data_IF_888761792494
#
_entry.id   IF_888761792494
#
_cell.length_a   1.000
_cell.length_b   1.000
_cell.length_c   1.000
_cell.angle_alpha   90.00
_cell.angle_beta   90.00
_cell.angle_gamma   90.00
#
_symmetry.space_group_name_H-M   'P 1'
#
loop_
_entity.id
_entity.type
_entity.pdbx_description
1 polymer ?
#
# COMPACT_ATOMS: atom_id res chain seq x y z
N UNK A 1 10.35 40.57 -3.13
CA UNK A 1 10.79 39.11 -4.17
C UNK A 1 10.89 38.05 -3.22
N UNK A 2 10.32 37.64 -3.61
CA UNK A 2 10.20 35.98 -3.06
C UNK A 2 11.46 35.43 -2.85
N UNK A 3 12.14 35.24 -1.52
CA UNK A 3 13.60 34.78 -1.06
C UNK A 3 12.87 33.47 -0.37
N UNK A 4 13.60 32.42 -1.36
CA UNK A 4 13.30 31.26 -0.90
C UNK A 4 14.42 30.95 0.31
N UNK A 5 14.72 30.59 1.24
CA UNK A 5 15.76 30.45 2.09
C UNK A 5 15.01 30.36 3.39
N UNK A 6 16.26 29.90 4.27
CA UNK A 6 15.58 29.83 5.69
C UNK A 6 16.77 30.31 6.85
N UNK A 7 16.58 30.87 7.64
CA UNK A 7 17.27 31.51 8.82
C UNK A 7 17.93 30.62 9.31
N UNK A 8 17.80 29.71 9.54
CA UNK A 8 18.24 28.84 10.48
C UNK A 8 18.16 27.47 9.77
N UNK A 9 19.03 26.12 9.61
CA UNK A 9 19.21 24.82 9.59
C UNK A 9 19.67 24.27 10.63
N UNK A 10 18.59 23.37 11.20
CA UNK A 10 19.18 22.65 12.39
C UNK A 10 18.86 20.86 12.20
N UNK A 11 19.98 20.06 12.73
CA UNK A 11 20.06 18.69 12.47
C UNK A 11 20.76 18.30 14.06
N UNK A 12 19.79 17.53 14.81
CA UNK A 12 19.19 16.62 15.97
C UNK A 12 19.11 14.95 15.76
N UNK A 13 20.24 14.51 16.74
CA UNK A 13 20.39 12.98 16.61
C UNK A 13 20.91 12.47 17.78
N UNK A 14 20.52 11.11 17.96
CA UNK A 14 20.99 10.31 19.38
C UNK A 14 21.01 8.94 18.94
N UNK A 15 21.86 8.70 19.71
CA UNK A 15 22.09 7.25 20.87
C UNK A 15 22.33 7.19 22.02
N UNK A 16 21.94 5.66 21.78
CA UNK A 16 21.83 5.65 23.74
C UNK A 16 23.24 6.20 24.16
N UNK A 17 24.18 6.26 23.35
CA UNK A 17 25.09 6.85 24.50
C UNK A 17 25.63 8.09 23.91
N UNK A 18 25.14 9.24 22.98
CA UNK A 18 25.51 10.31 22.79
C UNK A 18 24.40 11.20 22.41
N UNK A 19 24.24 12.58 22.47
CA UNK A 19 23.25 13.45 22.02
C UNK A 19 23.96 14.14 21.13
N UNK A 20 23.68 14.78 20.11
CA UNK A 20 24.59 15.62 19.06
C UNK A 20 23.09 16.76 18.25
N UNK A 21 23.63 18.04 18.15
CA UNK A 21 22.69 18.94 17.89
C UNK A 21 23.44 19.82 16.93
N UNK A 22 23.12 20.08 15.95
CA UNK A 22 24.26 21.14 14.58
C UNK A 22 23.14 22.27 14.43
N UNK A 23 23.57 22.91 14.38
CA UNK A 23 23.24 24.47 14.16
C UNK A 23 23.83 24.87 13.13
N UNK A 24 23.15 25.31 12.06
CA UNK A 24 23.98 26.15 11.04
C UNK A 24 23.02 27.72 10.80
N UNK A 25 23.55 28.80 10.70
CA UNK A 25 23.31 30.10 10.46
C UNK A 25 24.05 31.25 10.36
N UNK A 26 23.84 32.58 10.14
CA UNK A 26 24.68 33.52 9.91
C UNK A 26 24.15 34.25 11.16
N UNK A 27 25.29 34.76 12.02
CA UNK A 27 24.77 35.58 13.18
C UNK A 27 24.02 36.73 13.00
N UNK A 28 24.29 37.38 11.76
CA UNK A 28 23.03 38.46 11.94
C UNK A 28 22.24 37.85 10.68
N UNK A 29 20.71 37.52 10.42
CA UNK A 29 20.34 37.12 9.50
C UNK A 29 19.99 38.32 8.92
N UNK A 30 20.01 38.67 7.67
CA UNK A 30 19.26 39.81 6.52
C UNK A 30 18.45 39.12 5.38
N UNK A 31 18.15 40.32 4.76
CA UNK A 31 17.70 39.40 3.63
C UNK A 31 19.01 39.52 2.64
N UNK A 32 20.10 39.80 3.01
CA UNK A 32 21.55 39.40 1.98
C UNK A 32 22.23 38.16 2.66
N UNK A 33 22.09 37.74 4.12
CA UNK A 33 22.79 36.71 4.95
C UNK A 33 21.49 36.07 5.33
N UNK A 34 20.85 35.29 4.21
CA UNK A 34 20.40 33.93 4.95
C UNK A 34 20.50 32.45 4.16
N UNK A 35 20.43 31.25 4.51
CA UNK A 35 20.84 30.31 4.01
C UNK A 35 19.59 29.72 2.97
N UNK A 36 20.40 29.76 1.35
CA UNK A 36 19.71 29.72 0.38
C UNK A 36 19.89 27.79 0.31
N UNK A 37 18.24 27.52 0.12
CA UNK A 37 18.48 26.04 -0.42
C UNK A 37 19.13 25.20 0.30
N UNK A 38 19.43 25.64 1.53
CA UNK A 38 19.74 25.01 3.30
C UNK A 38 18.89 24.81 4.13
N UNK A 39 18.90 23.06 4.19
CA UNK A 39 17.70 23.02 5.41
C UNK A 39 18.74 21.58 6.04
N UNK A 40 17.88 21.40 7.18
CA UNK A 40 18.62 20.72 8.19
C UNK A 40 19.22 19.42 7.53
N UNK A 41 18.87 18.74 6.76
CA UNK A 41 19.01 17.35 6.52
C UNK A 41 20.20 17.02 5.52
N UNK A 42 20.62 18.36 5.28
CA UNK A 42 21.80 19.35 4.01
C UNK A 42 23.01 18.76 5.27
N UNK A 43 23.63 20.04 5.44
CA UNK A 43 24.72 20.33 5.33
C UNK A 43 25.03 20.15 6.78
N UNK A 44 24.12 20.28 7.92
CA UNK A 44 23.97 20.09 8.84
C UNK A 44 24.00 18.59 9.68
N UNK A 45 23.07 17.68 9.00
CA UNK A 45 23.23 16.10 8.96
C UNK A 45 24.83 15.95 8.67
N UNK A 46 24.75 16.21 7.72
CA UNK A 46 26.46 15.98 6.71
C UNK A 46 27.47 15.99 8.35
N UNK A 47 27.41 17.56 8.81
CA UNK A 47 28.59 17.55 9.89
C UNK A 47 28.24 16.87 11.28
N UNK A 48 26.55 16.69 11.65
CA UNK A 48 26.64 15.81 12.84
C UNK A 48 27.12 14.46 12.07
N UNK A 49 26.70 13.64 11.19
CA UNK A 49 27.55 12.42 10.61
C UNK A 49 29.18 12.34 11.04
N UNK A 50 29.60 13.68 10.31
CA UNK A 50 31.27 13.47 10.41
C UNK A 50 31.42 13.40 12.02
N UNK A 51 30.89 13.70 12.96
CA UNK A 51 30.76 14.16 13.60
C UNK A 51 31.01 12.91 14.76
N UNK A 52 29.61 12.38 14.76
CA UNK A 52 29.23 10.90 14.87
C UNK A 52 29.71 9.84 14.68
N UNK A 53 30.33 9.76 13.50
CA UNK A 53 31.16 8.61 13.44
C UNK A 53 32.77 8.10 13.92
N UNK A 54 33.14 10.00 13.82
CA UNK A 54 34.37 9.51 14.69
C UNK A 54 33.99 9.52 16.59
N UNK A 55 33.08 10.11 17.11
CA UNK A 55 32.98 9.80 18.22
C UNK A 55 32.49 8.79 18.83
N UNK A 56 31.90 7.69 17.99
CA UNK A 56 31.54 6.70 18.29
C UNK A 56 32.34 5.39 17.37
N UNK A 57 33.26 5.56 16.85
CA UNK A 57 34.41 4.78 15.98
C UNK A 57 34.40 3.56 16.52
N UNK A 58 34.80 3.41 17.60
CA UNK A 58 34.93 2.27 18.61
C UNK A 58 33.81 1.90 19.94
N UNK A 59 32.84 2.48 19.84
CA UNK A 59 31.59 2.68 20.39
C UNK A 59 30.56 1.30 20.09
N UNK A 60 30.52 -0.09 21.06
CA UNK A 60 29.74 -0.98 20.86
C UNK A 60 28.12 -0.50 20.16
N UNK A 61 27.92 -0.96 19.02
CA UNK A 61 26.14 -0.56 18.93
C UNK A 61 25.22 -1.28 19.85
N UNK A 62 24.61 -0.28 20.29
CA UNK A 62 23.24 -0.72 21.53
C UNK A 62 22.53 -0.12 20.69
N UNK A 63 21.09 -0.64 21.21
CA UNK A 63 19.50 -0.60 21.09
C UNK A 63 19.14 -0.03 22.26
N UNK A 64 18.17 1.09 21.90
CA UNK A 64 17.83 1.71 23.11
C UNK A 64 16.40 0.79 23.73
N UNK A 65 16.62 0.67 24.81
CA UNK A 65 15.57 -0.10 25.94
C UNK A 65 14.35 0.28 26.02
N UNK A 66 13.65 -0.65 24.97
CA UNK A 66 12.28 -0.77 24.99
C UNK A 66 11.32 -1.28 26.51
N UNK A 67 10.87 0.08 26.86
CA UNK A 67 10.04 0.36 28.17
C UNK A 67 9.10 -0.80 28.23
N UNK A 68 8.98 -1.65 29.37
CA UNK A 68 7.84 -2.79 29.41
C UNK A 68 6.44 -2.35 29.62
N UNK A 69 6.03 -1.20 28.91
CA UNK A 69 4.17 -0.95 29.33
C UNK A 69 4.61 0.01 27.58
N UNK A 70 5.39 -0.43 26.45
CA UNK A 70 5.23 -0.43 24.83
C UNK A 70 4.93 -2.22 24.51
N UNK A 71 3.59 -1.80 23.87
CA UNK A 71 2.98 -3.00 23.12
C UNK A 71 3.12 -2.55 21.62
N UNK A 72 3.37 -3.27 20.99
CA UNK A 72 2.92 -3.70 19.34
C UNK A 72 1.71 -3.82 18.69
N UNK A 73 0.88 -3.23 18.22
CA UNK A 73 -0.45 -3.62 17.63
C UNK A 73 -0.18 -3.17 16.13
N UNK A 74 -1.39 -4.68 15.54
CA UNK A 74 -1.47 -4.26 14.35
C UNK A 74 -2.17 -2.83 13.90
N UNK A 75 -2.47 -1.77 13.47
CA UNK A 75 -3.21 -0.81 12.71
C UNK A 75 -3.41 -0.43 11.31
N UNK A 76 -4.64 -0.18 11.03
CA UNK A 76 -4.86 0.20 9.57
C UNK A 76 -4.39 1.54 9.38
N UNK A 77 -3.06 1.91 8.63
CA UNK A 77 -2.52 2.95 8.38
C UNK A 77 -3.01 4.18 8.17
N UNK A 78 -4.72 4.03 7.52
CA UNK A 78 -5.43 5.16 6.76
C UNK A 78 -6.29 5.72 7.85
N UNK A 79 -6.48 4.80 8.91
CA UNK A 79 -7.30 5.06 9.92
C UNK A 79 -6.61 5.52 11.51
N UNK A 80 -5.74 4.71 11.08
CA UNK A 80 -4.92 4.59 12.81
C UNK A 80 -5.38 3.95 14.02
N UNK A 81 -6.58 3.12 13.43
CA UNK A 81 -7.32 2.38 14.26
C UNK A 81 -7.43 0.78 13.73
N UNK A 82 -7.62 0.07 15.08
CA UNK A 82 -7.01 -1.43 14.21
C UNK A 82 -8.18 -2.14 13.05
N UNK A 83 -7.67 -2.76 12.38
CA UNK A 83 -7.73 -3.48 11.28
C UNK A 83 -9.31 -3.90 11.40
N UNK A 84 -10.17 -3.60 10.40
CA UNK A 84 -11.45 -4.65 10.49
C UNK A 84 -10.80 -5.58 9.19
N UNK A 85 -12.09 -6.62 8.46
CA UNK A 85 -12.12 -7.43 7.82
C UNK A 85 -11.69 -6.69 6.39
N UNK A 86 -12.25 -5.12 6.37
CA UNK A 86 -11.82 -4.77 4.86
C UNK A 86 -11.40 -4.04 4.67
N UNK A 87 -9.95 -3.82 6.06
CA UNK A 87 -8.68 -3.65 5.67
C UNK A 87 -7.95 -4.19 4.91
N UNK A 88 -7.33 -4.05 3.37
CA UNK A 88 -6.51 -3.98 2.62
C UNK A 88 -4.83 -4.84 3.39
N UNK A 89 -4.51 -5.83 3.42
CA UNK A 89 -3.54 -6.21 3.95
C UNK A 89 -1.74 -5.26 4.13
N UNK A 90 -2.24 -4.43 2.91
CA UNK A 90 -1.27 -3.55 2.39
C UNK A 90 -1.00 -1.90 3.22
N UNK A 91 -2.41 -2.18 3.90
CA UNK A 91 -2.72 -0.76 4.53
C UNK A 91 -2.69 -1.54 6.10
N UNK A 92 -2.14 -2.83 6.60
CA UNK A 92 -2.07 -2.93 8.04
C UNK A 92 -0.82 -3.25 8.21
N UNK A 93 -0.65 -2.01 9.10
CA UNK A 93 1.06 -1.64 9.74
C UNK A 93 1.19 -2.07 11.17
N UNK A 94 2.31 -2.70 11.91
CA UNK A 94 2.70 -2.98 13.42
C UNK A 94 3.65 -2.02 14.05
N UNK A 95 2.53 -0.86 14.95
CA UNK A 95 2.88 -0.10 14.97
C UNK A 95 3.46 -0.22 16.71
N UNK A 96 4.38 0.57 17.50
CA UNK A 96 4.59 0.66 19.10
C UNK A 96 3.67 1.67 19.46
N UNK A 97 3.06 1.23 20.51
CA UNK A 97 2.09 2.07 21.51
C UNK A 97 2.66 1.79 22.82
N UNK A 98 2.24 2.83 23.41
CA UNK A 98 2.15 3.07 25.11
C UNK A 98 0.83 1.98 24.85
N UNK A 99 0.68 0.91 26.26
CA UNK A 99 -0.39 -0.45 26.75
C UNK A 99 -1.46 0.69 26.87
N UNK A 100 -1.37 2.17 27.59
CA UNK A 100 -2.51 2.79 27.46
C UNK A 100 -3.31 3.42 26.82
N UNK A 101 -2.67 4.01 25.69
CA UNK A 101 -3.18 4.26 24.55
C UNK A 101 -3.13 3.66 22.94
N UNK A 102 -3.33 2.10 23.33
CA UNK A 102 -4.02 1.05 22.08
C UNK A 102 -5.01 1.38 21.60
N UNK A 103 -5.48 1.91 19.77
CA UNK A 103 -6.77 1.93 19.74
C UNK A 103 -7.56 1.13 19.90
N UNK A 104 -8.73 1.27 20.40
CA UNK A 104 -9.68 0.64 20.51
C UNK A 104 -10.96 0.17 19.98
N UNK A 105 -11.07 1.30 18.92
CA UNK A 105 -11.90 0.98 17.70
C UNK A 105 -11.48 0.10 16.56
N UNK A 106 -12.49 -0.43 16.10
CA UNK A 106 -12.42 -0.77 14.64
C UNK A 106 -12.00 0.10 13.37
N UNK A 107 -11.39 0.33 12.54
CA UNK A 107 -11.62 0.85 11.48
C UNK A 107 -12.46 0.60 10.41
N UNK A 108 -13.34 1.94 10.12
CA UNK A 108 -14.39 1.90 9.43
C UNK A 108 -14.19 2.78 8.28
N UNK A 109 -12.51 2.74 7.65
CA UNK A 109 -12.79 3.63 6.57
C UNK A 109 -12.71 3.24 5.28
N UNK A 110 -12.78 1.61 5.58
CA UNK A 110 -12.90 0.44 4.47
C UNK A 110 -14.60 0.07 4.26
N UNK A 111 -14.88 0.86 3.19
CA UNK A 111 -16.43 0.36 2.67
C UNK A 111 -16.27 -0.94 1.18
N UNK A 112 -17.17 -1.70 1.27
CA UNK A 112 -17.13 -2.44 -0.11
C UNK A 112 -18.75 -1.26 -1.00
N UNK A 113 -18.44 -1.57 -2.19
CA UNK A 113 -19.87 -0.55 -3.01
C UNK A 113 -19.47 -1.13 -4.53
N UNK A 114 -20.32 -1.20 -5.37
CA UNK A 114 -20.72 -1.84 -6.54
C UNK A 114 -20.00 -0.53 -7.83
N UNK A 115 -18.88 -1.03 -8.74
CA UNK A 115 -19.22 -0.33 -9.81
C UNK A 115 -19.15 -0.68 -11.05
N UNK A 116 -19.30 -0.25 -12.08
CA UNK A 116 -19.45 -1.08 -13.14
C UNK A 116 -18.11 -1.26 -13.80
N UNK A 117 -18.13 -3.16 -14.28
CA UNK A 117 -17.54 -3.86 -14.57
C UNK A 117 -16.09 -3.52 -15.27
N UNK A 118 -16.69 -2.52 -16.49
CA UNK A 118 -16.08 -2.20 -17.48
C UNK A 118 -15.18 -0.72 -17.30
N UNK A 119 -16.33 0.36 -16.50
CA UNK A 119 -15.56 1.42 -16.53
C UNK A 119 -14.85 2.01 -15.00
N UNK A 120 -15.01 0.95 -14.02
CA UNK A 120 -14.44 1.20 -12.49
C UNK A 120 -15.29 2.51 -12.14
N UNK A 121 -16.12 2.93 -12.52
CA UNK A 121 -17.28 4.26 -12.17
C UNK A 121 -18.65 3.92 -11.31
N UNK A 122 -19.16 4.56 -10.67
CA UNK A 122 -20.45 4.18 -10.47
C UNK A 122 -21.40 3.53 -11.57
N UNK A 123 -22.43 2.65 -10.97
CA UNK A 123 -23.14 2.16 -12.15
C UNK A 123 -23.99 2.97 -12.95
N UNK A 124 -24.66 2.56 -13.86
CA UNK A 124 -26.32 3.05 -14.33
C UNK A 124 -27.17 1.86 -14.75
N UNK A 125 -27.89 1.83 -14.74
CA UNK A 125 -29.02 0.96 -14.94
C UNK A 125 -28.62 0.27 -16.13
N UNK A 126 -27.96 0.58 -17.01
CA UNK A 126 -27.35 -0.21 -18.21
C UNK A 126 -26.21 -0.90 -18.14
N UNK A 127 -25.30 -0.97 -17.07
CA UNK A 127 -24.38 -1.68 -16.91
C UNK A 127 -24.63 -2.94 -17.16
N UNK A 128 -24.37 -3.47 -17.90
CA UNK A 128 -24.88 -5.47 -17.70
C UNK A 128 -24.16 -6.22 -16.87
N UNK A 129 -22.78 -5.60 -16.12
CA UNK A 129 -22.01 -6.56 -14.67
C UNK A 129 -21.79 -5.15 -14.08
N UNK A 130 -21.60 -5.50 -13.10
CA UNK A 130 -21.32 -5.01 -11.70
C UNK A 130 -20.09 -5.48 -10.68
N UNK A 131 -19.50 -5.46 -10.31
CA UNK A 131 -18.18 -5.50 -9.24
C UNK A 131 -18.32 -5.13 -7.87
N UNK A 132 -18.22 -5.62 -6.98
CA UNK A 132 -17.71 -4.84 -6.10
C UNK A 132 -16.17 -4.73 -5.84
N UNK A 133 -16.28 -3.32 -5.08
CA UNK A 133 -14.80 -2.95 -5.51
C UNK A 133 -14.55 -2.58 -3.94
N UNK A 134 -13.73 -2.22 -3.33
CA UNK A 134 -13.50 -1.85 -1.89
C UNK A 134 -12.44 -0.60 -2.07
N UNK A 135 -13.27 0.46 -0.99
CA UNK A 135 -13.04 1.71 -0.85
C UNK A 135 -13.13 2.44 -0.02
N UNK A 136 -11.51 3.75 -0.01
CA UNK A 136 -11.41 4.00 1.21
C UNK A 136 -12.55 5.21 1.57
N UNK A 137 -13.17 5.42 2.39
CA UNK A 137 -13.52 6.61 2.96
C UNK A 137 -13.17 7.45 3.48
N UNK A 138 -12.73 8.30 3.42
CA UNK A 138 -11.27 9.44 3.90
C UNK A 138 -12.45 10.25 4.43
N UNK A 139 -11.38 10.02 6.20
CA UNK A 139 -12.37 10.76 7.25
C UNK A 139 -12.43 12.64 6.94
N UNK A 140 -11.01 12.76 6.35
CA UNK A 140 -11.23 14.10 6.44
C UNK A 140 -11.35 14.62 4.34
N UNK A 141 -11.81 15.25 3.87
CA UNK A 141 -12.20 15.20 2.15
C UNK A 141 -10.69 16.22 2.27
N UNK A 142 -10.10 16.03 1.36
CA UNK A 142 -9.11 16.93 0.60
C UNK A 142 -9.80 18.19 -0.07
N UNK A 143 -9.08 19.52 0.17
CA UNK A 143 -9.08 20.47 -0.88
C UNK A 143 -8.48 20.93 -1.69
N UNK A 144 -9.08 21.37 -2.48
CA UNK A 144 -8.15 22.34 -3.79
C UNK A 144 -8.09 20.96 -5.17
N UNK A 145 -6.75 21.79 -5.78
CA UNK A 145 -6.71 20.84 -7.32
C UNK A 145 -5.45 19.46 -7.30
N UNK A 146 -5.07 19.45 -6.13
CA UNK A 146 -3.64 18.67 -5.46
C UNK A 146 -4.47 17.41 -5.43
N UNK A 147 -4.57 16.39 -5.51
CA UNK A 147 -5.49 14.84 -4.59
C UNK A 147 -3.93 13.84 -4.31
N UNK A 148 -4.44 13.49 -2.77
CA UNK A 148 -3.38 12.97 -2.20
C UNK A 148 -3.05 11.66 -3.44
N UNK A 149 -1.50 11.08 -2.82
CA UNK A 149 -1.36 9.99 -3.17
C UNK A 149 -2.28 8.65 -3.43
N UNK A 150 -3.34 8.53 -2.42
CA UNK A 150 -4.10 7.80 -2.30
C UNK A 150 -5.87 7.86 -2.78
N UNK A 151 -5.85 9.34 -3.33
CA UNK A 151 -7.06 9.42 -3.74
C UNK A 151 -7.87 8.59 -4.82
N UNK A 152 -7.33 7.33 -5.33
CA UNK A 152 -7.48 6.44 -6.46
C UNK A 152 -8.49 5.34 -5.94
N UNK A 153 -7.96 5.43 -4.58
CA UNK A 153 -8.71 4.36 -3.69
C UNK A 153 -9.76 4.44 -3.09
N UNK A 154 -10.61 6.23 -3.10
CA UNK A 154 -11.67 6.55 -2.94
C UNK A 154 -13.15 6.22 -4.30
N UNK A 155 -14.20 5.94 -3.54
CA UNK A 155 -14.77 5.74 -4.61
C UNK A 155 -15.11 6.94 -5.29
N UNK A 156 -15.37 6.52 -6.98
CA UNK A 156 -15.62 7.45 -7.79
C UNK A 156 -16.76 8.26 -7.70
N UNK A 157 -16.60 9.53 -8.19
CA UNK A 157 -17.91 10.45 -7.79
C UNK A 157 -18.73 10.01 -9.64
N UNK A 158 -17.99 9.85 -10.35
CA UNK A 158 -18.55 10.04 -12.03
C UNK A 158 -19.15 8.32 -12.11
N UNK A 159 -20.43 8.81 -12.88
CA UNK A 159 -21.38 7.55 -13.28
C UNK A 159 -20.48 6.99 -14.53
N UNK A 160 -20.90 5.47 -14.88
CA UNK A 160 -20.28 4.96 -16.02
C UNK A 160 -20.86 5.71 -17.48
N UNK A 161 -19.96 6.30 -18.07
CA UNK A 161 -20.36 6.46 -19.45
C UNK A 161 -20.17 5.97 -20.40
N UNK A 162 -19.72 4.37 -20.48
CA UNK A 162 -20.13 2.98 -21.23
C UNK A 162 -21.20 2.95 -21.88
N UNK A 163 -21.83 3.09 -20.53
CA UNK A 163 -23.55 2.23 -20.85
C UNK A 163 -24.78 3.30 -20.60
N UNK A 164 -24.56 3.55 -21.50
CA UNK A 164 -25.64 5.21 -21.26
C UNK A 164 -26.92 4.78 -22.42
N UNK A 165 -26.86 4.12 -22.91
CA UNK A 165 -28.28 3.63 -23.88
C UNK A 165 -28.56 2.39 -23.97
N UNK A 166 -29.55 1.49 -24.00
CA UNK A 166 -29.78 0.02 -23.43
C UNK A 166 -29.80 -0.55 -25.13
N UNK A 167 -28.80 -1.01 -25.49
CA UNK A 167 -29.07 -3.10 -25.73
C UNK A 167 -28.99 -3.76 -24.88
N UNK A 168 -30.66 -4.44 -24.61
CA UNK A 168 -30.81 -5.43 -23.50
C UNK A 168 -30.50 -6.73 -24.36
N UNK A 169 -29.40 -7.25 -23.73
CA UNK A 169 -29.26 -9.04 -23.73
C UNK A 169 -29.77 -9.67 -22.66
N UNK A 170 -30.48 -10.66 -22.18
CA UNK A 170 -31.89 -11.27 -21.50
C UNK A 170 -30.56 -11.77 -20.48
N UNK A 171 -30.88 -11.87 -19.50
CA UNK A 171 -30.12 -12.28 -18.08
C UNK A 171 -29.37 -14.18 -18.06
N UNK A 172 -28.25 -13.75 -18.04
CA UNK A 172 -27.75 -15.52 -17.56
C UNK A 172 -28.42 -15.43 -16.34
N UNK A 173 -29.02 -16.50 -15.53
CA UNK A 173 -29.47 -16.67 -14.48
C UNK A 173 -28.53 -17.01 -12.67
N UNK A 174 -28.88 -15.95 -12.38
CA UNK A 174 -28.00 -15.94 -10.66
C UNK A 174 -27.75 -17.16 -9.94
N UNK A 175 -26.34 -18.02 -10.15
CA UNK A 175 -25.97 -18.68 -9.50
C UNK A 175 -26.67 -18.66 -7.96
N UNK A 176 -27.47 -19.50 -6.95
CA UNK A 176 -28.01 -19.50 -6.51
C UNK A 176 -26.36 -19.85 -5.02
N UNK A 177 -27.04 -18.61 -3.80
CA UNK A 177 -26.02 -18.60 -2.30
C UNK A 177 -26.31 -19.76 -1.53
N UNK A 178 -25.31 -20.44 -1.48
CA UNK A 178 -25.85 -21.52 -0.44
C UNK A 178 -23.89 -21.62 0.09
N UNK A 179 -24.09 -21.17 1.19
CA UNK A 179 -22.99 -21.91 2.73
C UNK A 179 -21.77 -21.60 2.77
N UNK A 180 -21.11 -20.41 3.26
CA UNK A 180 -20.01 -20.82 4.01
C UNK A 180 -19.73 -19.88 5.57
N UNK A 181 -19.78 -20.58 6.72
CA UNK A 181 -19.79 -20.61 7.48
C UNK A 181 -18.22 -19.59 8.26
N UNK A 182 -18.29 -18.53 8.65
CA UNK A 182 -17.14 -17.37 9.12
C UNK A 182 -16.87 -18.41 10.88
N UNK A 183 -15.81 -19.17 11.08
CA UNK A 183 -14.47 -19.19 12.02
C UNK A 183 -13.06 -19.02 11.50
N UNK A 184 -12.65 -17.66 12.34
CA UNK A 184 -11.09 -17.72 12.26
C UNK A 184 -10.67 -18.77 13.37
N UNK A 185 -9.28 -19.81 12.80
CA UNK A 185 -8.58 -20.06 13.15
C UNK A 185 -7.97 -19.24 14.23
N UNK A 186 -7.48 -19.09 15.60
CA UNK A 186 -6.64 -18.84 16.36
C UNK A 186 -5.65 -19.60 15.76
N UNK A 187 -4.33 -18.93 16.27
CA UNK A 187 -2.70 -18.88 16.66
C UNK A 187 -2.05 -18.21 16.86
N UNK A 188 -1.35 -18.10 18.12
CA UNK A 188 0.19 -17.33 18.51
C UNK A 188 0.96 -16.95 17.61
N UNK A 189 1.43 -15.99 17.52
CA UNK A 189 3.13 -15.18 17.68
C UNK A 189 4.54 -16.26 18.10
N UNK A 190 5.23 -15.63 17.09
CA UNK A 190 6.74 -15.37 18.01
C UNK A 190 7.63 -14.86 17.08
N UNK A 191 7.99 -14.16 17.77
CA UNK A 191 9.85 -13.11 17.60
C UNK A 191 10.48 -12.96 15.90
N UNK A 192 10.74 -11.84 15.70
CA UNK A 192 12.11 -11.61 15.22
C UNK A 192 13.38 -12.09 14.97
N UNK A 193 13.99 -12.40 14.20
CA UNK A 193 14.91 -10.76 13.41
C UNK A 193 15.20 -11.50 11.74
N UNK A 194 15.23 -9.75 10.99
CA UNK A 194 15.87 -9.19 10.05
C UNK A 194 15.51 -8.72 8.94
N UNK A 195 15.60 -7.41 9.20
CA UNK A 195 15.29 -5.99 8.40
C UNK A 195 15.47 -6.24 7.14
N UNK A 196 14.95 -7.02 6.47
CA UNK A 196 14.95 -6.40 4.58
C UNK A 196 13.44 -6.95 4.04
N UNK A 197 12.66 -5.91 3.66
CA UNK A 197 11.49 -6.28 3.15
C UNK A 197 12.01 -7.39 1.92
N UNK A 198 11.21 -8.15 1.55
CA UNK A 198 11.65 -9.73 0.42
C UNK A 198 11.79 -9.26 -0.72
N UNK A 199 12.88 -9.78 -1.25
CA UNK A 199 12.85 -9.27 -2.69
C UNK A 199 11.35 -9.15 -3.80
N UNK A 200 11.46 -8.32 -4.97
CA UNK A 200 10.66 -8.67 -5.89
C UNK A 200 11.00 -9.58 -6.68
N UNK A 201 9.15 -10.82 -6.37
CA UNK A 201 9.20 -11.45 -7.25
C UNK A 201 9.09 -11.82 -8.79
N UNK A 202 9.69 -12.44 -9.40
CA UNK A 202 9.42 -12.08 -10.90
C UNK A 202 7.57 -13.20 -11.03
N UNK A 203 7.55 -12.62 -11.73
CA UNK A 203 5.98 -12.66 -12.52
C UNK A 203 5.82 -12.79 -13.95
N UNK A 204 5.50 -14.43 -14.25
CA UNK A 204 4.90 -14.88 -15.39
C UNK A 204 3.20 -15.07 -15.67
N UNK A 205 2.98 -15.29 -16.60
CA UNK A 205 1.52 -15.40 -16.76
C UNK A 205 0.70 -16.03 -17.87
N UNK A 206 0.09 -16.94 -17.80
CA UNK A 206 -0.66 -17.43 -19.25
C UNK A 206 -1.92 -17.71 -19.37
N UNK A 207 -2.37 -17.69 -20.59
CA UNK A 207 -4.07 -17.55 -20.48
C UNK A 207 -4.36 -19.21 -20.77
N UNK A 208 -5.65 -19.81 -20.26
CA UNK A 208 -5.83 -20.84 -19.72
C UNK A 208 -7.39 -20.58 -20.65
N UNK A 209 -8.02 -21.35 -21.84
CA UNK A 209 -9.18 -21.31 -21.51
C UNK A 209 -9.71 -23.02 -21.44
N UNK A 210 -11.35 -22.17 -20.47
CA UNK A 210 -11.92 -23.88 -20.60
C UNK A 210 -13.40 -23.61 -20.72
N UNK A 211 -14.26 -24.70 -19.97
CA UNK A 211 -15.61 -24.60 -20.59
C UNK A 211 -15.95 -23.45 -20.30
N UNK A 212 -15.72 -22.48 -19.09
CA UNK A 212 -16.40 -21.92 -18.04
C UNK A 212 -15.95 -20.07 -18.78
N UNK A 213 -14.78 -20.40 -19.51
CA UNK A 213 -14.32 -18.72 -20.46
C UNK A 213 -12.47 -18.74 -20.57
N UNK A 214 -12.15 -17.88 -20.43
CA UNK A 214 -10.54 -17.28 -20.30
C UNK A 214 -10.43 -17.24 -18.82
N UNK A 215 -9.05 -17.75 -18.86
CA UNK A 215 -8.72 -17.18 -17.12
C UNK A 215 -7.71 -16.81 -17.64
N UNK A 216 -6.93 -16.24 -16.77
CA UNK A 216 -4.87 -15.86 -16.88
C UNK A 216 -4.64 -16.62 -15.61
N UNK A 217 -4.09 -17.68 -15.31
CA UNK A 217 -3.08 -18.06 -14.77
C UNK A 217 -1.73 -17.12 -14.49
N UNK A 218 -1.70 -16.47 -12.81
CA UNK A 218 -0.74 -15.88 -12.70
C UNK A 218 0.24 -16.90 -12.33
N UNK A 219 1.43 -16.81 -11.81
CA UNK A 219 3.02 -18.12 -11.26
C UNK A 219 4.17 -16.82 -10.95
N UNK A 220 4.99 -17.16 -10.02
CA UNK A 220 5.92 -16.58 -9.55
C UNK A 220 6.97 -17.36 -9.53
N UNK A 221 8.48 -17.04 -9.25
CA UNK A 221 9.15 -17.44 -8.07
C UNK A 221 9.05 -16.74 -6.61
N UNK A 222 9.34 -17.78 -5.55
CA UNK A 222 9.33 -17.71 -3.99
C UNK A 222 10.87 -16.88 -3.99
N UNK A 223 10.23 -15.42 -3.50
CA UNK A 223 11.64 -14.83 -3.18
C UNK A 223 12.70 -14.99 -2.22
N UNK A 224 13.78 -15.18 -2.27
CA UNK A 224 14.71 -15.14 -1.08
C UNK A 224 14.50 -16.79 -0.34
N UNK A 225 13.82 -17.64 -1.00
CA UNK A 225 13.41 -18.53 -0.53
C UNK A 225 12.03 -18.40 0.80
N UNK A 226 11.74 -17.25 0.95
CA UNK A 226 10.94 -16.92 1.64
C UNK A 226 9.84 -18.23 2.47
N UNK A 227 9.34 -18.23 4.11
CA UNK A 227 8.33 -19.21 3.82
C UNK A 227 7.25 -18.19 5.06
N UNK A 228 6.15 -17.90 4.45
CA UNK A 228 5.12 -17.46 5.53
C UNK A 228 5.02 -15.78 4.01
N UNK A 229 5.28 -16.15 3.38
CA UNK A 229 5.01 -14.74 2.24
C UNK A 229 3.49 -14.87 1.73
N UNK A 230 2.94 -13.42 1.74
CA UNK A 230 1.74 -13.18 1.12
C UNK A 230 1.87 -12.63 0.23
N UNK A 231 1.21 -12.56 -1.11
CA UNK A 231 1.03 -11.65 -2.50
C UNK A 231 -0.05 -11.42 -2.45
N UNK A 232 -0.04 -9.85 -3.04
CA UNK A 232 -0.53 -8.77 -3.42
C UNK A 232 -0.85 -9.09 -4.64
N UNK A 233 -1.59 -8.71 -5.82
CA UNK A 233 -1.94 -9.12 -7.03
C UNK A 233 -2.65 -7.89 -7.73
N UNK A 234 -1.94 -7.04 -8.38
CA UNK A 234 -2.84 -6.21 -8.70
C UNK A 234 -3.02 -6.11 -10.63
N UNK A 235 -3.99 -5.35 -10.61
CA UNK A 235 -4.39 -5.87 -12.20
C UNK A 235 -4.91 -4.21 -12.84
N UNK A 236 -4.60 -4.07 -14.17
CA UNK A 236 -5.60 -2.61 -14.27
C UNK A 236 -5.24 -3.22 -16.29
N UNK A 237 -5.70 -2.08 -16.97
CA UNK A 237 -6.16 -1.87 -18.44
C UNK A 237 -5.44 -1.00 -19.14
N UNK A 238 -5.36 -0.51 -20.16
CA UNK A 238 -4.97 0.37 -20.93
C UNK A 238 -6.22 1.39 -20.80
N UNK A 239 -7.66 1.00 -20.70
CA UNK A 239 -8.18 2.23 -20.41
C UNK A 239 -8.60 2.67 -19.21
N UNK A 240 -8.18 1.42 -18.00
CA UNK A 240 -8.58 1.74 -16.26
C UNK A 240 -6.89 1.88 -15.94
N UNK A 241 -6.01 2.77 -16.05
CA UNK A 241 -5.48 2.90 -15.57
C UNK A 241 -4.71 2.37 -14.11
N UNK A 242 -5.87 2.91 -13.36
CA UNK A 242 -5.47 3.04 -11.83
C UNK A 242 -5.15 1.37 -11.64
N UNK A 243 -4.65 0.82 -10.66
CA UNK A 243 -4.19 -0.35 -10.31
C UNK A 243 -4.73 -0.78 -9.05
N UNK A 244 -5.59 -2.12 -9.09
CA UNK A 244 -6.69 -2.26 -8.05
C UNK A 244 -6.05 -4.02 -7.71
N UNK A 245 -6.08 -4.40 -6.30
CA UNK A 245 -5.58 -5.55 -5.95
C UNK A 245 -7.25 -6.00 -6.29
N UNK A 246 -6.79 -7.35 -7.31
CA UNK A 246 -7.53 -8.62 -7.37
C UNK A 246 -7.72 -9.59 -6.63
N UNK A 247 -6.76 -9.87 -5.96
CA UNK A 247 -6.58 -10.97 -4.78
C UNK A 247 -5.42 -10.84 -3.84
N UNK A 248 -5.72 -11.71 -2.78
CA UNK A 248 -4.00 -11.81 -1.81
C UNK A 248 -4.11 -13.27 -1.87
N UNK A 249 -3.12 -14.21 -1.77
CA UNK A 249 -2.50 -15.30 -1.88
C UNK A 249 -1.42 -15.92 -1.06
N UNK A 250 -1.32 -16.71 -0.31
CA UNK A 250 -0.03 -17.65 0.29
C UNK A 250 0.81 -18.37 -0.84
N UNK A 251 -0.15 -18.92 -1.78
CA UNK A 251 0.15 -19.71 -2.71
C UNK A 251 1.27 -18.58 -3.95
N UNK A 252 2.02 -19.41 -4.61
CA UNK A 252 2.84 -19.13 -5.35
C UNK A 252 2.35 -18.46 -6.65
N UNK A 253 1.01 -18.85 -7.17
CA UNK A 253 0.32 -18.70 -8.13
C UNK A 253 -1.05 -18.16 -7.97
N UNK A 254 -1.85 -17.44 -8.72
CA UNK A 254 -3.19 -16.86 -8.90
C UNK A 254 -3.84 -16.93 -10.00
N UNK A 255 -5.20 -17.10 -9.74
CA UNK A 255 -6.10 -17.44 -11.47
C UNK A 255 -7.06 -16.24 -11.46
N UNK A 256 -6.87 -15.21 -12.09
CA UNK A 256 -7.66 -14.34 -12.38
C UNK A 256 -8.79 -14.95 -13.76
N UNK A 257 -10.04 -15.32 -13.16
CA UNK A 257 -11.12 -15.52 -13.66
C UNK A 257 -12.04 -14.81 -14.66
N UNK A 258 -11.74 -13.72 -13.92
CA UNK A 258 -12.57 -12.15 -14.14
C UNK A 258 -11.64 -11.84 -15.74
N UNK A 259 -11.73 -12.19 -16.66
CA UNK A 259 -11.17 -11.83 -17.80
C UNK A 259 -11.92 -12.00 -19.37
N UNK A 260 -11.71 -10.81 -19.80
CA UNK A 260 -12.79 -11.35 -21.15
C UNK A 260 -11.93 -11.24 -22.68
N UNK A 261 -12.49 -11.94 -23.50
CA UNK A 261 -11.46 -12.05 -25.03
C UNK A 261 -11.87 -10.43 -25.48
N UNK A 262 -10.67 -10.10 -26.54
CA UNK A 262 -10.55 -8.85 -26.95
C UNK A 262 -9.85 -7.73 -25.83
N UNK A 263 -9.28 -8.39 -24.37
CA UNK A 263 -9.23 -7.44 -23.98
C UNK A 263 -7.71 -7.55 -23.31
N UNK A 264 -6.97 -6.14 -23.20
CA UNK A 264 -5.74 -6.30 -22.99
C UNK A 264 -5.10 -6.03 -21.04
N UNK A 265 -4.72 -7.22 -20.84
CA UNK A 265 -4.72 -6.90 -18.80
C UNK A 265 -3.24 -6.71 -18.93
N UNK A 266 -2.81 -5.97 -17.70
CA UNK A 266 -1.54 -5.59 -17.33
C UNK A 266 -1.68 -6.00 -15.85
N UNK A 267 -0.80 -6.83 -14.95
CA UNK A 267 -0.05 -7.40 -13.54
C UNK A 267 1.13 -7.07 -13.34
N UNK A 268 0.87 -6.98 -11.96
CA UNK A 268 2.11 -6.75 -10.97
C UNK A 268 1.72 -7.64 -9.92
N UNK A 269 2.67 -7.97 -8.97
CA UNK A 269 2.52 -8.45 -7.43
C UNK A 269 3.51 -7.84 -6.37
N UNK A 270 3.13 -7.98 -5.02
CA UNK A 270 4.19 -8.00 -4.38
C UNK A 270 4.21 -8.97 -3.07
N UNK A 271 5.70 -9.57 -2.75
CA UNK A 271 6.00 -9.70 -1.97
C UNK A 271 5.39 -9.17 -0.89
N UNK A 272 4.79 -9.71 0.74
CA UNK A 272 4.59 -9.25 1.83
C UNK A 272 4.98 -10.63 2.92
N UNK A 273 6.04 -9.82 3.62
CA UNK A 273 5.98 -10.57 4.56
C UNK A 273 5.38 -11.05 6.03
N UNK A 274 5.83 -11.55 6.97
CA UNK A 274 4.96 -11.49 8.20
C UNK A 274 5.57 -10.10 9.00
N UNK A 275 6.28 -10.14 9.24
CA UNK A 275 5.97 -7.88 9.69
C UNK A 275 5.83 -6.92 8.51
N UNK A 276 5.18 -7.57 7.74
CA UNK A 276 4.30 -6.81 6.94
C UNK A 276 5.22 -5.68 5.93
N UNK A 277 6.55 -6.14 5.59
CA UNK A 277 7.24 -4.86 4.47
C UNK A 277 7.04 -5.51 3.19
N UNK A 278 6.96 -4.53 3.05
CA UNK A 278 6.28 -4.93 0.79
C UNK A 278 7.73 -4.90 0.34
N UNK A 279 7.63 -5.73 -0.51
CA UNK A 279 8.69 -5.63 -2.01
C UNK A 279 8.44 -4.58 -2.54
N UNK A 280 9.58 -4.40 -3.67
CA UNK A 280 9.63 -4.19 -4.50
C UNK A 280 8.34 -4.72 -5.55
N UNK A 281 7.53 -3.78 -6.65
CA UNK A 281 6.84 -4.43 -7.60
C UNK A 281 7.58 -5.74 -8.14
N UNK A 282 6.95 -6.75 -8.73
CA UNK A 282 7.64 -7.53 -9.99
C UNK A 282 7.76 -6.59 -10.89
N UNK A 283 7.90 -7.54 -12.19
CA UNK A 283 8.14 -7.71 -13.37
C UNK A 283 6.92 -7.05 -13.74
N UNK A 284 5.84 -6.04 -13.82
CA UNK A 284 4.90 -6.02 -14.97
C UNK A 284 4.90 -7.16 -16.39
N UNK A 285 3.55 -8.02 -16.25
CA UNK A 285 3.60 -8.22 -17.98
C UNK A 285 2.05 -7.63 -18.40
N UNK A 286 1.90 -8.32 -19.82
CA UNK A 286 1.03 -7.57 -20.15
C UNK A 286 0.53 -9.38 -20.72
N UNK A 287 -1.16 -9.32 -20.65
CA UNK A 287 -1.71 -10.54 -21.57
C UNK A 287 -2.83 -9.58 -22.16
N UNK A 288 -3.16 -10.41 -23.59
CA UNK A 288 -3.97 -9.95 -24.55
C UNK A 288 -4.05 -11.36 -24.42
N UNK A 289 -6.16 -11.10 -24.39
CA UNK A 289 -6.71 -12.18 -24.81
C UNK A 289 -7.55 -12.09 -26.38
N UNK A 290 -6.89 -12.54 -27.03
CA UNK A 290 -7.95 -12.75 -28.27
C UNK A 290 -8.96 -13.38 -28.42
N UNK A 291 -10.10 -13.64 -29.27
CA UNK A 291 -11.10 -14.46 -29.64
C UNK A 291 -10.88 -16.07 -29.47
#
# INVERSE_FOLDING_TARGET
RNKTGNQDAWFVGYTPELAAVVWMGYDKTDADHYLRQIYGGRYPAQIWKAVMETALKDVPVKKFPVPGNIVYKSVDVKSGLLPSELTPQMFIVREAFNKKHVPQEISNVWFQEQVCAESGLLPTPYCPHTVTGLFLKRPIPYTGDMKPEDADLELPTETCTLHLTGEYLPDVPAATEDDFDHSPPDIHGSTSPGDKAPSAPVLSGEIVKDAKGFKVKLSWNIPDGGRNLIYSIERWTKDSPNRYSIGVTTENHYTDAEVESDSTYHYRIFAIDNDTDLSTPSNEITIIIGN
#
